data_IF_117252680243
#
_entry.id   IF_117252680243
#
_cell.length_a   1.000
_cell.length_b   1.000
_cell.length_c   1.000
_cell.angle_alpha   90.00
_cell.angle_beta   90.00
_cell.angle_gamma   90.00
#
_symmetry.space_group_name_H-M   'P 1'
#
loop_
_entity.id
_entity.type
_entity.pdbx_description
1 polymer ?
#
# COMPACT_ATOMS: atom_id res chain seq x y z
N UNK A 1 21.87 -14.74 26.97
CA UNK A 1 22.52 -14.39 25.92
C UNK A 1 20.96 -13.19 25.31
N UNK A 2 21.56 -12.23 24.94
CA UNK A 2 20.37 -11.02 24.81
C UNK A 2 20.94 -10.39 23.88
N UNK A 3 19.68 -10.66 22.37
CA UNK A 3 20.08 -10.18 21.35
C UNK A 3 19.54 -8.76 21.51
N UNK A 4 20.70 -7.53 21.60
CA UNK A 4 20.47 -6.15 20.97
C UNK A 4 19.77 -5.82 19.62
N UNK A 5 18.97 -5.26 19.17
CA UNK A 5 18.76 -4.69 18.07
C UNK A 5 18.14 -2.80 17.82
N UNK A 6 18.39 -2.36 17.21
CA UNK A 6 18.49 -0.68 16.80
C UNK A 6 17.00 -0.62 15.54
N UNK A 7 16.60 0.06 15.71
CA UNK A 7 15.52 0.44 14.34
C UNK A 7 16.43 0.72 13.33
N UNK A 8 15.86 0.66 11.69
CA UNK A 8 16.02 0.68 10.75
C UNK A 8 15.80 1.78 10.44
N UNK A 9 16.14 3.51 9.78
CA UNK A 9 15.68 4.17 9.13
C UNK A 9 14.39 3.42 8.07
N UNK A 10 13.82 4.28 8.32
CA UNK A 10 12.19 4.40 7.36
C UNK A 10 12.74 5.42 5.81
N UNK A 11 13.09 4.20 5.05
CA UNK A 11 13.75 4.35 3.60
C UNK A 11 12.76 5.41 3.04
N UNK A 12 10.98 4.36 3.00
CA UNK A 12 10.08 5.13 2.37
C UNK A 12 9.61 6.50 2.49
N UNK A 13 9.48 6.41 4.38
CA UNK A 13 8.99 7.90 4.88
C UNK A 13 10.30 9.01 4.39
N UNK A 14 11.39 8.57 4.53
CA UNK A 14 12.65 9.67 4.46
C UNK A 14 12.76 9.95 2.70
N UNK A 15 11.99 9.53 1.24
CA UNK A 15 11.89 9.71 0.25
C UNK A 15 10.65 10.31 0.01
N UNK A 16 10.10 10.04 0.73
CA UNK A 16 8.66 10.77 0.26
C UNK A 16 8.03 12.18 0.58
N UNK A 17 9.03 12.45 2.24
CA UNK A 17 9.25 13.43 2.90
C UNK A 17 10.14 14.14 2.08
N UNK A 18 11.09 13.84 1.35
CA UNK A 18 12.24 14.72 0.81
C UNK A 18 12.03 15.19 -0.59
N UNK A 19 10.93 14.26 -1.22
CA UNK A 19 10.90 14.08 -2.73
C UNK A 19 9.23 14.34 -2.62
N UNK A 20 8.65 15.71 -2.39
CA UNK A 20 6.91 15.77 -2.37
C UNK A 20 6.42 15.88 -3.45
N UNK A 21 7.48 15.75 -4.41
CA UNK A 21 6.69 16.00 -5.85
C UNK A 21 6.54 14.31 -6.84
N UNK A 22 7.18 13.26 -5.79
CA UNK A 22 7.01 12.02 -6.24
C UNK A 22 5.18 11.38 -6.01
N UNK A 23 4.75 10.44 -6.96
CA UNK A 23 3.43 9.82 -6.59
C UNK A 23 4.10 8.48 -5.82
N UNK A 24 3.77 8.35 -4.38
CA UNK A 24 4.68 7.64 -3.57
C UNK A 24 3.56 5.87 -3.22
N UNK A 25 3.82 5.40 -3.97
CA UNK A 25 2.83 4.23 -3.17
C UNK A 25 3.41 3.15 -2.43
N UNK A 26 3.04 2.68 -1.32
CA UNK A 26 3.61 2.00 -0.46
C UNK A 26 2.40 0.37 -0.52
N UNK A 27 3.43 -0.37 0.00
CA UNK A 27 2.53 -2.14 -0.10
C UNK A 27 3.38 -2.45 2.03
N UNK A 28 1.90 -2.72 2.29
CA UNK A 28 2.00 -3.46 3.43
C UNK A 28 1.41 -4.90 3.81
N UNK A 29 2.01 -6.08 4.14
CA UNK A 29 1.11 -7.18 4.46
C UNK A 29 1.06 -7.15 6.45
N UNK A 30 -0.62 -7.16 6.22
CA UNK A 30 -1.00 -7.18 7.58
C UNK A 30 -1.52 -8.18 8.05
N UNK A 31 -1.83 -8.94 9.25
CA UNK A 31 -2.48 -10.03 9.93
C UNK A 31 -3.94 -9.42 10.58
N UNK A 32 -4.13 -8.66 10.88
CA UNK A 32 -5.40 -7.92 11.17
C UNK A 32 -5.70 -6.29 11.40
N UNK A 33 -6.84 -5.91 11.96
CA UNK A 33 -7.19 -4.30 11.06
C UNK A 33 -6.72 -3.84 10.55
N UNK A 34 -6.76 -4.35 8.79
CA UNK A 34 -5.97 -3.56 7.90
C UNK A 34 -6.07 -2.42 7.37
N UNK A 35 -6.95 -1.85 7.35
CA UNK A 35 -7.41 -0.03 7.31
C UNK A 35 -6.93 0.46 8.64
N UNK A 36 -7.08 0.32 9.54
CA UNK A 36 -6.71 1.06 10.58
C UNK A 36 -4.72 1.16 10.29
N UNK A 37 -4.38 0.09 10.17
CA UNK A 37 -2.82 -0.02 9.82
C UNK A 37 -2.77 0.80 8.65
N UNK A 38 -3.40 0.49 7.44
CA UNK A 38 -3.03 1.33 6.40
C UNK A 38 -3.08 2.81 6.31
N UNK A 39 -4.37 2.91 6.74
CA UNK A 39 -4.42 4.71 7.25
C UNK A 39 -3.27 5.43 8.43
N UNK A 40 -2.73 4.72 8.90
CA UNK A 40 -1.45 5.02 9.50
C UNK A 40 -0.56 5.10 9.13
N UNK A 41 -0.67 3.72 8.15
CA UNK A 41 1.29 3.94 7.34
C UNK A 41 0.66 5.35 6.35
N UNK A 42 -0.45 5.15 5.64
CA UNK A 42 -0.42 6.45 4.65
C UNK A 42 -0.10 8.12 5.06
N UNK A 43 -0.41 7.93 6.49
CA UNK A 43 -0.32 9.63 7.33
C UNK A 43 1.29 9.84 7.65
N UNK A 44 1.86 8.96 8.19
CA UNK A 44 2.83 8.54 8.66
C UNK A 44 4.22 8.31 7.80
N UNK A 45 4.12 8.16 7.09
CA UNK A 45 4.96 7.97 5.28
C UNK A 45 4.49 8.91 4.16
N UNK A 46 3.88 9.85 4.97
CA UNK A 46 3.00 11.06 3.52
C UNK A 46 3.07 10.01 2.13
N UNK A 47 2.12 8.84 2.34
CA UNK A 47 2.11 8.49 0.82
C UNK A 47 0.52 8.67 0.12
N UNK A 48 1.14 8.13 -0.85
CA UNK A 48 -0.18 8.83 -2.32
C UNK A 48 -1.13 7.76 -1.73
N UNK A 49 -0.74 6.32 -1.85
CA UNK A 49 -1.86 5.24 -2.12
C UNK A 49 -0.95 3.99 -1.17
N UNK A 50 -1.73 3.10 -0.71
CA UNK A 50 -1.12 1.91 0.28
C UNK A 50 -1.86 0.85 -0.30
N UNK A 51 -0.92 -0.16 -0.92
CA UNK A 51 -1.37 -1.37 -1.47
C UNK A 51 -1.35 -2.56 -0.09
N UNK A 52 -2.42 -2.85 0.74
CA UNK A 52 -2.60 -4.06 1.80
C UNK A 52 -3.08 -5.37 1.46
N UNK A 53 -2.59 -6.33 1.25
CA UNK A 53 -2.65 -7.78 1.56
C UNK A 53 -2.77 -8.32 3.01
N UNK A 54 -4.06 -9.24 3.44
CA UNK A 54 -3.74 -10.18 4.23
C UNK A 54 -3.49 -11.31 4.43
N UNK A 55 -2.24 -11.11 4.98
CA UNK A 55 -1.27 -12.62 4.67
C UNK A 55 -1.49 -13.50 5.91
N UNK A 56 -2.60 -13.12 6.67
CA UNK A 56 -3.15 -14.37 7.67
C UNK A 56 -4.07 -14.92 6.92
N UNK A 57 -4.40 -14.91 5.85
CA UNK A 57 -5.37 -16.05 4.95
C UNK A 57 -3.97 -16.92 4.04
N UNK A 58 -4.42 -18.18 4.54
CA UNK A 58 -3.17 -19.38 3.48
C UNK A 58 -4.07 -19.69 2.27
N UNK A 59 -4.64 -18.73 1.76
CA UNK A 59 -5.24 -19.08 0.31
C UNK A 59 -4.73 -18.23 -0.78
N UNK A 60 -4.48 -17.24 -0.12
CA UNK A 60 -3.21 -16.00 -0.71
C UNK A 60 -2.11 -15.50 -0.52
N UNK A 61 -1.15 -15.00 -1.09
CA UNK A 61 -0.28 -14.11 -0.84
C UNK A 61 1.31 -14.77 -1.07
N UNK A 62 2.10 -14.82 -0.48
CA UNK A 62 3.70 -15.12 -0.84
C UNK A 62 4.07 -16.76 -1.09
N UNK A 63 2.64 -17.49 -0.19
CA UNK A 63 2.88 -18.96 -0.98
C UNK A 63 1.09 -19.49 -2.04
N UNK A 64 1.19 -18.70 -2.54
CA UNK A 64 -0.29 -19.07 -3.46
C UNK A 64 0.16 -18.28 -4.62
N UNK A 65 -0.51 -18.80 -5.92
CA UNK A 65 -0.18 -17.87 -7.20
C UNK A 65 -1.00 -16.65 -7.09
N UNK A 66 -2.28 -16.78 -6.09
CA UNK A 66 -3.35 -15.65 -6.35
C UNK A 66 -3.05 -14.60 -4.99
N UNK A 67 -3.68 -13.66 -5.20
CA UNK A 67 -4.02 -12.30 -3.83
C UNK A 67 -4.86 -11.57 -3.68
N UNK A 68 -4.95 -11.05 -2.84
CA UNK A 68 -6.48 -10.10 -2.66
C UNK A 68 -5.36 -8.88 -2.15
N UNK A 69 -5.91 -7.10 -2.21
CA UNK A 69 -5.83 -6.25 -1.79
C UNK A 69 -6.70 -5.68 -1.58
N UNK A 70 -6.74 -4.70 -0.57
CA UNK A 70 -7.43 -3.31 -0.17
C UNK A 70 -6.25 -2.39 -0.73
N UNK A 71 -6.94 -1.22 -1.35
CA UNK A 71 -6.11 0.20 -1.76
C UNK A 71 -6.63 0.93 -1.22
N UNK A 72 -6.36 1.66 -0.43
CA UNK A 72 -6.19 3.13 0.36
C UNK A 72 -5.68 4.28 0.23
N UNK A 73 -6.36 4.93 -0.37
CA UNK A 73 -5.85 6.37 -0.83
C UNK A 73 -5.43 7.68 0.41
N UNK A 74 -4.36 8.62 0.39
CA UNK A 74 -4.83 9.70 1.07
C UNK A 74 -5.86 10.31 1.01
N UNK A 75 -6.26 11.18 2.23
CA UNK A 75 -6.86 11.81 2.33
C UNK A 75 -7.32 13.08 1.47
N UNK A 76 -6.25 13.73 0.67
CA UNK A 76 -6.36 14.44 -0.64
C UNK A 76 -6.96 14.19 -1.79
N UNK A 77 -7.19 12.75 -1.79
CA UNK A 77 -7.51 12.29 -3.04
C UNK A 77 -9.37 12.21 -3.39
N UNK A 78 -9.91 12.04 -1.67
CA UNK A 78 -11.20 12.27 -1.22
C UNK A 78 -11.81 11.11 -2.00
N UNK A 79 -11.05 9.90 -1.80
CA UNK A 79 -11.12 8.32 -2.73
C UNK A 79 -11.92 7.76 -1.40
N UNK A 80 -12.40 6.89 -1.90
CA UNK A 80 -12.82 5.26 -0.88
C UNK A 80 -12.05 4.48 -1.15
N UNK A 81 -11.73 3.58 -0.01
CA UNK A 81 -11.00 2.30 -0.19
C UNK A 81 -11.67 1.60 -1.75
N UNK A 82 -10.70 0.79 -2.16
CA UNK A 82 -10.67 -0.57 -3.11
C UNK A 82 -10.46 -1.72 -3.06
N UNK A 83 -11.32 -2.41 -2.88
CA UNK A 83 -11.07 -4.42 -2.95
C UNK A 83 -10.82 -4.56 -4.47
N UNK A 84 -9.56 -5.15 -4.07
CA UNK A 84 -9.52 -6.16 -5.14
C UNK A 84 -9.61 -6.89 -4.89
N UNK A 85 -10.36 -7.94 -5.49
CA UNK A 85 -10.55 -9.44 -5.19
C UNK A 85 -9.75 -10.51 -5.07
N UNK A 86 -9.90 -11.67 -5.01
CA UNK A 86 -8.68 -13.10 -5.09
C UNK A 86 -8.72 -12.98 -6.46
N UNK A 87 -7.44 -12.86 -6.81
CA UNK A 87 -7.76 -13.06 -8.18
C UNK A 87 -5.63 -13.53 -8.31
N UNK A 88 -5.33 -14.00 -9.65
CA UNK A 88 -4.22 -14.54 -9.62
C UNK A 88 -2.85 -12.96 -9.87
N UNK A 89 -2.42 -13.33 -9.13
CA UNK A 89 -0.94 -11.99 -8.87
C UNK A 89 -1.13 -11.20 -9.96
N UNK A 90 -1.09 -11.46 -11.66
CA UNK A 90 -0.41 -10.97 -12.58
C UNK A 90 -2.10 -10.06 -12.86
N UNK A 91 -3.30 -10.56 -12.56
CA UNK A 91 -4.51 -9.72 -12.71
C UNK A 91 -4.82 -9.09 -11.47
N UNK A 92 -4.38 -8.80 -10.29
CA UNK A 92 -3.78 -7.95 -9.36
C UNK A 92 -2.94 -6.70 -9.48
N UNK A 93 -2.07 -7.15 -10.63
CA UNK A 93 -0.76 -6.11 -10.55
C UNK A 93 -1.65 -5.56 -11.82
N UNK A 94 -2.36 -6.02 -12.85
CA UNK A 94 -3.23 -5.20 -13.44
C UNK A 94 -4.04 -4.11 -13.17
N UNK A 95 -4.90 -4.92 -12.23
CA UNK A 95 -5.98 -3.96 -11.39
C UNK A 95 -5.21 -2.71 -10.83
N UNK A 96 -4.26 -3.23 -9.87
CA UNK A 96 -3.26 -1.86 -9.20
C UNK A 96 -2.54 -1.01 -10.25
N UNK A 97 -2.27 -1.56 -11.02
CA UNK A 97 -1.35 -0.42 -12.25
C UNK A 97 -2.30 0.46 -12.60
N UNK A 98 -3.71 0.09 -13.06
CA UNK A 98 -4.16 1.32 -13.63
C UNK A 98 -5.07 2.27 -12.38
N UNK A 99 -5.32 1.51 -11.33
CA UNK A 99 -6.19 2.45 -10.32
C UNK A 99 -4.70 3.55 -10.00
N UNK A 100 -3.05 3.11 -9.99
CA UNK A 100 -2.39 3.81 -9.79
C UNK A 100 -1.73 5.02 -10.94
N UNK A 101 -2.02 4.26 -12.50
CA UNK A 101 -2.32 5.31 -13.62
C UNK A 101 -3.04 6.59 -13.36
N UNK A 102 -4.51 5.78 -12.68
CA UNK A 102 -5.38 6.68 -12.73
C UNK A 102 -5.51 7.79 -11.72
N UNK A 103 -4.79 7.46 -10.47
CA UNK A 103 -4.64 8.07 -9.44
C UNK A 103 -3.39 9.30 -9.52
N UNK A 104 -2.29 9.13 -10.39
CA UNK A 104 -1.12 9.60 -11.25
C UNK A 104 -1.71 11.21 -11.71
N UNK A 105 -2.50 10.51 -12.66
CA UNK A 105 -3.37 11.43 -13.48
C UNK A 105 -4.56 12.54 -12.96
N UNK A 106 -4.95 12.14 -12.14
CA UNK A 106 -5.57 13.16 -10.84
C UNK A 106 -4.78 14.19 -9.99
N UNK A 107 -3.92 13.39 -9.73
CA UNK A 107 -2.67 14.33 -9.15
C UNK A 107 -1.84 15.38 -10.23
N UNK A 108 -1.98 14.73 -11.69
CA UNK A 108 -0.90 15.94 -12.53
C UNK A 108 -2.24 16.71 -12.65
N UNK A 109 -3.45 16.70 -13.08
CA UNK A 109 -4.44 17.74 -13.38
C UNK A 109 -5.53 17.85 -13.00
N UNK A 110 -5.70 17.57 -11.38
CA UNK A 110 -6.45 18.47 -10.28
C UNK A 110 -5.85 19.25 -9.34
#
# INVERSE_FOLDING_TARGET
MMLSLVKNPDILATISLTHPELFVVGFAAETQDVERYARGKLVSKNLDLIACNDVSRADIGFASDDNAMQVFFSDRYEKEALTLEKASKDKIAEQLASIIGESIWQRQNG
#
